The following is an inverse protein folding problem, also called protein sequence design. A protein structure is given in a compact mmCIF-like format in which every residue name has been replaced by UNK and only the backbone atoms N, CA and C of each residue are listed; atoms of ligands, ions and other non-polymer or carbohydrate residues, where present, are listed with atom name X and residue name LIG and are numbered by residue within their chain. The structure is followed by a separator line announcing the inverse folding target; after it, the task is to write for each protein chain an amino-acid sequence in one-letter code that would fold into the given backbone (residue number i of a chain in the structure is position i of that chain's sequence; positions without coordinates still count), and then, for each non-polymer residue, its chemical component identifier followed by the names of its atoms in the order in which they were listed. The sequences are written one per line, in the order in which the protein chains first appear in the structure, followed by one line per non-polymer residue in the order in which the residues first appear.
data_IF_950311211446
#
_entry.id   IF_950311211446
#
_cell.length_a   1.000
_cell.length_b   1.000
_cell.length_c   1.000
_cell.angle_alpha   90.00
_cell.angle_beta   90.00
_cell.angle_gamma   90.00
#
_symmetry.space_group_name_H-M   'P 1'
#
loop_
_entity.id
_entity.type
_entity.pdbx_description
1 polymer ?
#
# COMPACT_ATOMS: atom_id res chain seq x y z
N UNK A 1 -26.32 1.50 -11.31
CA UNK A 1 -26.74 1.31 -13.23
C UNK A 1 -25.40 0.42 -13.73
N UNK A 2 -25.32 -0.49 -14.21
CA UNK A 2 -25.12 -1.80 -14.87
C UNK A 2 -23.72 -2.46 -14.19
N UNK A 3 -23.50 -2.56 -12.66
CA UNK A 3 -22.30 -3.24 -12.57
C UNK A 3 -22.18 -4.83 -12.44
N UNK A 4 -21.86 -5.13 -13.81
CA UNK A 4 -21.42 -7.02 -13.43
C UNK A 4 -20.64 -7.18 -12.40
N UNK A 5 -20.15 -6.45 -10.98
CA UNK A 5 -19.74 -7.15 -10.10
C UNK A 5 -20.56 -6.93 -8.64
N UNK A 6 -20.84 -8.16 -8.50
CA UNK A 6 -22.03 -8.34 -7.42
C UNK A 6 -21.59 -9.12 -6.29
N UNK A 7 -21.49 -8.28 -5.12
CA UNK A 7 -21.38 -9.06 -3.43
C UNK A 7 -22.60 -9.64 -2.83
N UNK A 8 -23.22 -7.73 -2.30
CA UNK A 8 -24.71 -8.11 -2.00
C UNK A 8 -25.33 -7.66 -2.26
N UNK A 9 -27.23 -7.36 -2.25
CA UNK A 9 -27.85 -6.78 -2.64
C UNK A 9 -28.03 -5.00 -1.91
N UNK A 10 -27.30 -4.82 -0.68
CA UNK A 10 -27.49 -3.64 -0.13
C UNK A 10 -26.58 -3.01 0.14
N UNK A 11 -25.47 -3.00 0.41
CA UNK A 11 -23.59 -2.29 -0.01
C UNK A 11 -23.30 -1.66 -0.77
N UNK A 12 -23.19 -0.54 -1.14
CA UNK A 12 -22.10 -0.13 -2.06
C UNK A 12 -20.60 -0.08 -1.79
N UNK A 13 -20.26 -1.48 -2.07
CA UNK A 13 -18.51 -1.53 -2.11
C UNK A 13 -17.83 -1.26 -2.90
N UNK A 14 -17.91 -0.64 -4.17
CA UNK A 14 -16.84 -0.31 -4.96
C UNK A 14 -17.58 1.44 -5.76
N UNK A 15 -18.43 2.03 -5.19
CA UNK A 15 -18.88 3.48 -4.97
C UNK A 15 -18.18 4.51 -3.69
N UNK A 16 -16.64 3.97 -3.38
CA UNK A 16 -16.23 4.52 -2.27
C UNK A 16 -14.89 5.30 -3.13
N UNK A 17 -14.79 6.27 -1.68
CA UNK A 17 -13.14 6.56 -2.41
C UNK A 17 -12.44 6.08 -1.87
N UNK A 18 -12.43 4.99 -1.06
CA UNK A 18 -10.93 3.77 -0.63
C UNK A 18 -11.40 2.65 -0.78
N UNK A 19 -10.44 1.44 -1.17
CA UNK A 19 -11.01 0.25 -0.82
C UNK A 19 -11.03 -0.60 0.55
N UNK A 20 -11.07 0.38 1.44
CA UNK A 20 -11.00 -0.33 3.24
C UNK A 20 -12.61 -0.81 3.24
N UNK A 21 -13.98 -0.40 2.61
CA UNK A 21 -14.88 -0.96 3.17
C UNK A 21 -14.97 -2.45 1.91
N UNK A 22 -14.59 -2.29 1.00
CA UNK A 22 -14.42 -3.43 0.10
C UNK A 22 -13.49 -5.12 0.47
N UNK A 23 -11.80 -4.40 1.36
CA UNK A 23 -11.06 -5.09 2.14
C UNK A 23 -12.17 -5.65 3.35
N UNK A 24 -12.84 -4.89 3.87
CA UNK A 24 -13.29 -5.25 5.26
C UNK A 24 -14.56 -6.71 4.92
N UNK A 25 -14.80 -6.51 3.21
CA UNK A 25 -16.07 -7.51 3.52
C UNK A 25 -15.03 -8.52 3.28
N UNK A 26 -13.99 -8.94 3.57
CA UNK A 26 -13.43 -10.47 3.46
C UNK A 26 -13.23 -11.73 2.05
N UNK A 27 -12.36 -11.85 2.27
CA UNK A 27 -11.63 -13.00 1.46
C UNK A 27 -12.69 -13.49 0.55
N UNK A 28 -13.87 -13.94 1.24
CA UNK A 28 -14.68 -14.85 0.42
C UNK A 28 -15.22 -13.90 -0.69
N UNK A 29 -15.13 -12.97 -0.20
CA UNK A 29 -15.91 -11.74 -1.36
C UNK A 29 -14.98 -11.12 -2.39
N UNK A 30 -13.46 -11.06 -2.06
CA UNK A 30 -12.46 -10.67 -2.61
C UNK A 30 -12.42 -11.81 -3.57
N UNK A 31 -12.56 -13.33 -3.55
CA UNK A 31 -12.57 -14.36 -4.34
C UNK A 31 -13.07 -14.40 -5.16
N UNK A 32 -14.80 -14.23 -4.68
CA UNK A 32 -15.88 -13.51 -6.14
C UNK A 32 -15.74 -12.68 -6.94
N UNK A 33 -15.09 -11.41 -6.34
CA UNK A 33 -14.82 -10.23 -7.39
C UNK A 33 -13.58 -10.67 -8.20
N UNK A 34 -12.68 -11.81 -7.70
CA UNK A 34 -11.69 -12.04 -8.37
C UNK A 34 -12.11 -13.11 -9.74
N UNK A 35 -12.62 -13.65 -9.18
CA UNK A 35 -13.55 -14.98 -10.43
C UNK A 35 -14.06 -14.46 -10.97
N UNK A 36 -15.29 -13.35 -10.71
CA UNK A 36 -16.13 -12.64 -11.86
C UNK A 36 -15.18 -11.56 -13.05
N UNK A 37 -14.23 -11.02 -12.62
CA UNK A 37 -12.99 -9.97 -13.30
C UNK A 37 -12.47 -11.18 -14.18
N UNK A 38 -11.74 -12.17 -13.74
CA UNK A 38 -11.13 -13.16 -14.41
C UNK A 38 -12.45 -13.09 -15.46
N UNK A 39 -13.56 -13.84 -14.90
CA UNK A 39 -14.27 -14.71 -16.44
C UNK A 39 -14.55 -13.67 -17.25
N UNK A 40 -14.92 -12.29 -16.81
CA UNK A 40 -15.60 -11.51 -17.95
C UNK A 40 -14.59 -10.76 -18.59
N UNK A 41 -12.92 -10.64 -18.56
CA UNK A 41 -11.95 -10.34 -19.08
C UNK A 41 -11.31 -11.41 -19.65
N UNK A 42 -11.65 -13.28 -19.88
CA UNK A 42 -11.47 -14.00 -20.84
C UNK A 42 -11.84 -13.82 -21.96
N UNK A 43 -11.35 -14.42 -22.99
CA UNK A 43 -11.13 -14.39 -24.37
C UNK A 43 -12.81 -14.76 -24.47
N UNK A 44 -13.38 -15.97 -23.83
CA UNK A 44 -14.15 -17.10 -24.34
C UNK A 44 -15.70 -16.25 -23.54
N UNK A 45 -15.16 -15.37 -23.06
CA UNK A 45 -16.62 -14.63 -22.67
C UNK A 45 -17.15 -13.38 -23.03
N UNK A 46 -18.14 -13.74 -23.65
CA UNK A 46 -18.41 -12.42 -24.70
C UNK A 46 -19.26 -11.47 -23.84
N UNK A 47 -19.89 -11.73 -22.46
CA UNK A 47 -20.67 -10.82 -21.59
C UNK A 47 -20.21 -9.62 -21.67
N UNK A 48 -18.59 -9.06 -21.47
CA UNK A 48 -18.29 -7.55 -21.32
C UNK A 48 -18.19 -7.69 -22.80
N UNK A 49 -17.26 -8.55 -23.58
CA UNK A 49 -16.45 -8.57 -24.94
C UNK A 49 -17.22 -7.77 -26.09
N UNK A 50 -18.23 -8.75 -26.25
CA UNK A 50 -19.36 -7.66 -27.28
C UNK A 50 -20.46 -6.58 -26.86
N UNK A 51 -20.37 -6.39 -25.60
CA UNK A 51 -21.34 -5.57 -25.02
C UNK A 51 -20.22 -4.03 -25.36
N UNK A 52 -20.27 -2.84 -26.48
CA UNK A 52 -19.12 -1.87 -27.00
C UNK A 52 -19.57 -1.20 -25.71
N UNK A 53 -20.74 -0.72 -25.80
CA UNK A 53 -21.31 0.54 -25.06
C UNK A 53 -20.74 0.66 -23.87
N UNK A 54 -20.99 -0.94 -22.91
CA UNK A 54 -20.57 -0.74 -21.84
C UNK A 54 -18.92 -1.14 -21.58
N UNK A 55 -18.34 -1.51 -22.44
CA UNK A 55 -16.68 -1.39 -22.83
C UNK A 55 -16.10 0.39 -22.43
N UNK A 56 -16.38 1.14 -23.81
CA UNK A 56 -16.32 2.06 -23.51
C UNK A 56 -16.64 2.91 -22.75
N UNK A 57 -17.42 2.82 -21.38
CA UNK A 57 -17.97 3.28 -20.20
C UNK A 57 -17.51 2.72 -18.82
N UNK A 58 -16.35 1.58 -18.99
CA UNK A 58 -16.00 0.64 -17.79
C UNK A 58 -14.79 0.29 -18.29
N UNK A 59 -13.89 0.44 -19.41
CA UNK A 59 -12.78 0.34 -19.21
C UNK A 59 -12.09 1.37 -19.96
N UNK A 60 -11.28 2.50 -18.68
CA UNK A 60 -10.76 3.07 -19.09
C UNK A 60 -9.01 3.26 -19.07
N UNK A 61 -8.13 4.05 -20.26
CA UNK A 61 -6.95 4.24 -20.27
C UNK A 61 -6.15 4.79 -19.08
N UNK A 62 -5.12 3.93 -18.66
CA UNK A 62 -4.56 4.42 -17.67
C UNK A 62 -3.98 5.36 -17.50
N UNK A 63 -3.31 5.87 -18.63
CA UNK A 63 -2.85 7.10 -18.96
C UNK A 63 -3.89 8.64 -18.99
N UNK A 64 -5.00 8.14 -18.85
CA UNK A 64 -5.85 9.09 -19.06
C UNK A 64 -6.73 9.48 -17.40
N UNK A 65 -6.23 8.48 -16.26
CA UNK A 65 -6.78 8.92 -15.28
C UNK A 65 -5.72 8.59 -14.00
N UNK A 66 -5.73 9.72 -12.75
CA UNK A 66 -5.42 9.86 -11.75
C UNK A 66 -5.20 9.04 -10.59
N UNK A 67 -4.33 8.18 -10.18
CA UNK A 67 -4.29 7.19 -9.37
C UNK A 67 -4.18 7.76 -7.49
N UNK A 68 -5.02 7.35 -7.03
CA UNK A 68 -4.97 7.91 -5.93
C UNK A 68 -4.67 6.80 -4.63
N UNK A 69 -4.42 7.41 -3.21
CA UNK A 69 -3.98 6.34 -2.11
C UNK A 69 -4.99 5.34 -2.02
N UNK A 70 -5.02 3.96 -1.85
CA UNK A 70 -5.52 3.00 -2.49
C UNK A 70 -6.91 2.97 -0.97
N UNK A 71 -6.27 3.05 0.01
CA UNK A 71 -6.45 2.77 1.61
C UNK A 71 -6.77 3.99 1.96
N UNK A 72 -7.74 4.38 3.33
CA UNK A 72 -7.44 4.76 4.54
C UNK A 72 -6.42 4.23 5.08
N UNK A 73 -5.44 5.04 5.64
CA UNK A 73 -4.15 4.00 6.61
C UNK A 73 -4.74 4.29 8.03
N UNK A 74 -5.11 3.57 8.80
CA UNK A 74 -5.75 3.83 10.70
C UNK A 74 -4.12 3.46 10.66
N UNK A 75 -3.48 2.77 10.70
CA UNK A 75 -2.25 2.16 11.52
C UNK A 75 -1.11 2.11 10.15
N UNK A 76 0.19 2.38 10.17
CA UNK A 76 1.53 1.84 9.52
C UNK A 76 2.92 1.66 10.86
N UNK A 77 2.75 -0.01 10.53
CA UNK A 77 3.77 -0.38 11.29
C UNK A 77 4.83 -0.58 10.07
N UNK A 78 6.54 -0.12 10.71
CA UNK A 78 7.32 -0.45 10.00
C UNK A 78 8.13 -1.58 10.35
N UNK A 79 8.51 -2.46 9.80
CA UNK A 79 9.40 -3.95 10.37
C UNK A 79 10.64 -3.74 9.94
N UNK A 80 11.70 -4.19 10.70
CA UNK A 80 13.04 -3.88 10.36
C UNK A 80 13.60 -5.45 10.42
N UNK A 81 13.01 -6.49 9.02
CA UNK A 81 13.18 -7.82 8.78
C UNK A 81 14.37 -8.25 7.59
N UNK A 82 14.73 -7.41 7.26
CA UNK A 82 15.90 -7.60 6.11
C UNK A 82 17.54 -7.63 7.24
N UNK A 83 17.71 -8.99 7.08
CA UNK A 83 19.15 -8.93 7.39
C UNK A 83 20.43 -8.51 7.45
N UNK A 84 20.53 -8.34 5.92
CA UNK A 84 21.37 -7.71 4.90
C UNK A 84 21.55 -6.41 5.80
N UNK A 85 20.23 -5.77 5.78
CA UNK A 85 20.43 -4.10 5.85
C UNK A 85 20.77 -4.30 7.29
N UNK A 86 19.75 -5.05 8.32
CA UNK A 86 20.42 -4.81 9.56
C UNK A 86 21.41 -4.66 9.85
N UNK A 87 22.20 -5.57 9.28
CA UNK A 87 24.09 -6.23 9.75
C UNK A 87 24.76 -5.14 8.92
N UNK A 88 24.50 -4.77 7.85
CA UNK A 88 24.98 -3.54 7.50
C UNK A 88 24.67 -1.87 8.03
N UNK A 89 23.46 -1.66 8.18
CA UNK A 89 23.40 -0.60 9.63
C UNK A 89 24.29 -0.71 10.87
N UNK A 90 23.98 -2.24 11.44
CA UNK A 90 24.92 -2.47 12.34
C UNK A 90 26.35 -1.98 12.48
N UNK A 91 26.97 -2.65 11.34
CA UNK A 91 28.45 -2.46 11.24
C UNK A 91 28.97 -1.24 11.24
N UNK A 92 28.13 -0.07 10.95
CA UNK A 92 28.27 1.11 10.44
C UNK A 92 28.58 1.98 12.25
N UNK A 93 27.32 1.45 12.94
CA UNK A 93 27.41 1.98 14.35
C UNK A 93 28.52 1.05 15.53
N UNK A 94 28.95 -0.26 14.88
CA UNK A 94 29.28 -1.36 15.68
C UNK A 94 30.36 -2.39 15.24
N UNK A 95 31.36 -2.93 15.75
CA UNK A 95 32.08 -4.16 14.93
C UNK A 95 31.44 -4.78 14.31
N UNK A 96 31.94 -5.49 12.83
CA UNK A 96 31.13 -6.64 12.06
C UNK A 96 30.61 -7.90 13.06
N UNK A 97 31.29 -7.98 13.87
CA UNK A 97 30.69 -9.47 14.47
C UNK A 97 29.38 -9.15 15.51
N UNK A 98 29.19 -7.81 15.71
CA UNK A 98 28.15 -7.83 16.97
C UNK A 98 27.60 -6.34 15.94
N UNK A 99 27.06 -6.69 14.59
CA UNK A 99 26.33 -5.93 13.57
C UNK A 99 24.87 -6.40 14.16
N UNK A 100 24.68 -7.32 14.79
CA UNK A 100 22.88 -7.62 14.78
C UNK A 100 22.53 -7.50 16.41
N UNK A 101 21.57 -7.17 16.83
CA UNK A 101 21.77 -7.15 18.40
C UNK A 101 20.49 -8.52 18.49
N UNK A 102 21.19 -8.82 20.06
CA UNK A 102 20.38 -10.16 19.97
C UNK A 102 18.90 -10.49 19.99
N UNK A 103 17.91 -9.19 20.20
CA UNK A 103 16.60 -9.65 19.74
C UNK A 103 16.34 -9.94 18.51
N UNK A 104 16.94 -9.52 17.48
CA UNK A 104 17.02 -8.94 16.31
C UNK A 104 16.65 -10.53 15.54
N UNK A 105 17.20 -11.95 16.08
CA UNK A 105 16.99 -12.68 15.39
C UNK A 105 15.40 -13.42 16.43
N UNK A 106 15.45 -13.33 17.52
CA UNK A 106 14.44 -13.93 18.00
C UNK A 106 13.00 -13.13 18.01
N UNK A 107 12.75 -11.94 17.45
CA UNK A 107 11.72 -11.56 16.71
C UNK A 107 11.64 -10.30 15.66
N UNK A 108 10.48 -10.14 15.09
CA UNK A 108 10.39 -9.09 14.00
C UNK A 108 10.13 -7.83 14.56
N UNK A 109 11.14 -7.37 14.71
CA UNK A 109 11.41 -5.73 15.17
C UNK A 109 10.40 -4.98 14.58
N UNK A 110 10.22 -4.13 14.97
CA UNK A 110 9.64 -2.99 14.30
C UNK A 110 9.24 -2.12 15.02
N UNK A 111 8.20 -0.81 14.80
CA UNK A 111 7.85 0.13 15.08
C UNK A 111 6.85 0.80 14.54
N UNK A 112 6.15 1.85 15.42
CA UNK A 112 5.14 2.50 14.73
C UNK A 112 5.21 3.67 13.80
N UNK A 113 5.23 3.52 13.16
CA UNK A 113 4.52 4.58 11.27
C UNK A 113 3.88 5.55 11.80
N UNK A 114 4.05 7.08 10.93
CA UNK A 114 3.07 7.72 10.87
C UNK A 114 2.30 7.20 9.90
N UNK A 115 1.12 7.17 10.13
CA UNK A 115 0.18 7.19 9.07
C UNK A 115 -0.70 8.19 8.21
N UNK A 116 -0.07 9.26 9.07
CA UNK A 116 -1.10 10.60 7.96
C UNK A 116 -0.03 11.35 7.08
N UNK A 117 1.27 10.39 6.72
CA UNK A 117 2.44 10.88 6.08
C UNK A 117 2.70 10.29 4.81
N UNK A 118 1.65 9.02 4.91
CA UNK A 118 1.79 7.95 3.46
C UNK A 118 0.90 8.24 2.68
N UNK A 119 2.16 8.55 1.31
CA UNK A 119 1.64 9.24 0.13
C UNK A 119 1.00 8.50 -1.28
N UNK A 120 0.78 9.06 -2.27
CA UNK A 120 0.78 8.22 -3.08
C UNK A 120 2.06 8.73 -4.45
N UNK A 121 2.08 7.38 -4.82
CA UNK A 121 3.59 7.31 -6.07
C UNK A 121 3.63 9.11 -6.69
N UNK A 122 4.79 9.37 -7.05
CA UNK A 122 4.58 10.63 -7.35
C UNK A 122 4.19 12.60 -6.63
N UNK A 123 4.06 12.00 -5.60
CA UNK A 123 4.16 12.76 -4.39
C UNK A 123 5.17 13.45 -3.90
N UNK A 124 5.41 14.43 -4.18
CA UNK A 124 6.62 15.67 -3.95
C UNK A 124 6.77 15.40 -3.03
N UNK A 125 8.05 15.24 -2.06
CA UNK A 125 8.72 15.09 -0.68
C UNK A 125 9.62 16.38 -0.35
N UNK A 126 8.97 16.91 0.39
CA UNK A 126 9.83 18.67 0.95
C UNK A 126 10.84 17.94 1.96
N UNK A 127 12.23 18.48 1.54
CA UNK A 127 13.42 17.95 2.52
C UNK A 127 12.93 18.43 4.06
N UNK A 128 13.26 17.94 5.23
CA UNK A 128 12.84 18.34 6.50
C UNK A 128 13.67 19.22 7.02
N UNK A 129 13.43 20.11 7.62
CA UNK A 129 13.94 21.28 8.23
C UNK A 129 13.58 20.37 10.15
N UNK A 130 14.81 20.56 10.30
CA UNK A 130 14.85 20.30 12.24
C UNK A 130 15.80 19.98 13.21
N UNK A 131 16.33 19.94 14.30
CA UNK A 131 17.09 20.13 14.78
C UNK A 131 18.29 18.77 14.93
N UNK A 132 19.29 19.11 14.05
CA UNK A 132 20.25 18.83 14.32
C UNK A 132 22.21 18.69 15.11
N UNK A 133 22.13 17.74 15.69
CA UNK A 133 23.52 17.84 16.39
C UNK A 133 24.80 17.65 15.62
N UNK A 134 25.53 18.59 15.30
CA UNK A 134 27.05 18.63 15.11
C UNK A 134 28.05 18.19 15.59
N UNK A 135 28.60 17.74 15.46
CA UNK A 135 29.88 16.85 15.96
C UNK A 135 30.78 18.12 17.43
N UNK A 136 30.80 19.04 16.65
CA UNK A 136 31.93 19.89 17.40
C UNK A 136 30.77 20.97 18.08
N UNK A 137 29.52 21.03 18.08
CA UNK A 137 28.64 22.52 18.34
C UNK A 137 28.32 21.44 19.74
N UNK A 138 28.26 22.30 21.11
CA UNK A 138 27.51 21.45 22.32
C UNK A 138 26.02 21.40 22.47
N UNK A 139 25.52 22.07 21.62
CA UNK A 139 23.85 22.22 21.72
C UNK A 139 22.95 22.22 20.09
N UNK A 140 21.76 21.49 20.18
CA UNK A 140 21.86 21.12 18.26
C UNK A 140 21.26 22.81 17.65
N UNK A 141 21.57 22.89 16.62
CA UNK A 141 21.18 23.65 15.88
C UNK A 141 19.85 23.54 15.02
N UNK A 142 19.01 24.61 14.50
CA UNK A 142 17.83 24.46 13.29
C UNK A 142 18.00 24.59 12.23
#
# INVERSE_FOLDING_TARGET
KHGLLKLSDQDTYFNQPTLNKFIESGKANWSKVRKTLQSLLSVDNLTLQENEALRQEVLVKQDSVTLHLPIQVPGYTDFYSSKEHATNVGCMFRDPKNALLPNWSELPVGYNGRASSVVVSGTHVVRPSGQIKLPNEERPVF
#
